data_IF_967063821920
#
_entry.id   IF_967063821920
#
_cell.length_a   1.000
_cell.length_b   1.000
_cell.length_c   1.000
_cell.angle_alpha   90.00
_cell.angle_beta   90.00
_cell.angle_gamma   90.00
#
_symmetry.space_group_name_H-M   'P 1'
#
loop_
_entity.id
_entity.type
_entity.pdbx_description
1 polymer ?
#
# COMPACT_ATOMS: atom_id res chain seq x y z
N UNK A 1 3.97 -2.67 -24.12
CA UNK A 1 3.81 -3.36 -22.94
C UNK A 1 1.93 -1.92 -22.71
N UNK A 2 1.06 -2.92 -22.81
CA UNK A 2 -0.10 -1.80 -22.77
C UNK A 2 -0.42 -1.58 -20.89
N UNK A 3 -1.58 -1.20 -21.02
CA UNK A 3 -1.83 -1.37 -19.20
C UNK A 3 -2.68 -2.59 -18.92
N UNK A 4 -3.02 -3.52 -19.84
CA UNK A 4 -3.42 -4.83 -19.62
C UNK A 4 -2.45 -5.94 -19.02
N UNK A 5 -1.14 -5.24 -19.50
CA UNK A 5 -0.07 -6.40 -19.37
C UNK A 5 0.44 -6.02 -18.01
N UNK A 6 -0.25 -4.89 -17.04
CA UNK A 6 -0.14 -4.91 -15.92
C UNK A 6 0.08 -5.33 -14.82
N UNK A 7 0.78 -6.20 -14.10
CA UNK A 7 0.34 -7.04 -12.39
C UNK A 7 0.67 -5.95 -11.23
N UNK A 8 0.26 -5.14 -10.63
CA UNK A 8 0.56 -3.91 -9.86
C UNK A 8 0.72 -4.66 -8.41
N UNK A 9 1.25 -4.54 -7.83
CA UNK A 9 1.54 -4.67 -6.30
C UNK A 9 1.45 -3.51 -6.14
N UNK A 10 0.20 -2.83 -5.12
CA UNK A 10 0.54 -1.45 -4.51
C UNK A 10 0.29 -1.81 -2.91
N UNK A 11 1.32 -1.19 -2.41
CA UNK A 11 1.68 -0.63 -0.73
C UNK A 11 1.23 0.41 -0.32
N UNK A 12 0.42 0.72 0.74
CA UNK A 12 0.16 1.78 1.24
C UNK A 12 0.12 1.38 2.87
N UNK A 13 0.73 2.88 3.19
CA UNK A 13 0.20 2.60 5.05
C UNK A 13 -1.00 2.99 5.07
N UNK A 14 -2.10 3.41 4.56
CA UNK A 14 -3.48 3.29 4.42
C UNK A 14 -4.39 3.61 3.76
N UNK A 15 -5.32 2.61 3.27
CA UNK A 15 -5.66 1.89 2.03
C UNK A 15 -7.26 2.51 2.26
N UNK A 16 -7.91 1.89 3.32
CA UNK A 16 -9.09 2.45 3.70
C UNK A 16 -10.08 2.35 5.17
N UNK A 17 -8.89 2.07 5.95
CA UNK A 17 -9.71 2.03 7.08
C UNK A 17 -9.72 3.45 7.90
N UNK A 18 -9.12 4.30 7.11
CA UNK A 18 -8.99 6.06 7.88
C UNK A 18 -10.08 6.69 6.55
N UNK A 19 -10.93 7.52 6.28
CA UNK A 19 -11.06 8.48 4.97
C UNK A 19 -10.57 9.88 4.88
N UNK A 20 -8.78 9.38 3.79
CA UNK A 20 -8.50 10.92 3.53
C UNK A 20 -7.93 10.90 2.00
N UNK A 21 -7.60 12.20 1.94
CA UNK A 21 -7.08 12.54 0.50
C UNK A 21 -6.28 11.80 -0.22
N UNK A 22 -5.17 11.07 0.37
CA UNK A 22 -4.38 10.23 -0.01
C UNK A 22 -5.31 8.76 -0.63
N UNK A 23 -5.44 8.05 0.15
CA UNK A 23 -6.32 7.40 -0.03
C UNK A 23 -7.67 6.75 -0.57
N UNK A 24 -7.96 7.87 -1.18
CA UNK A 24 -8.94 8.34 -1.82
C UNK A 24 -8.69 8.55 -3.61
N UNK A 25 -7.47 9.39 -3.64
CA UNK A 25 -6.57 9.23 -4.98
C UNK A 25 -6.25 7.92 -5.04
N UNK A 26 -5.16 6.67 -4.54
CA UNK A 26 -5.60 5.34 -4.51
C UNK A 26 -6.38 4.60 -4.89
N UNK A 27 -7.70 4.80 -4.30
CA UNK A 27 -8.73 4.04 -4.99
C UNK A 27 -9.43 4.13 -6.49
N UNK A 28 -9.11 5.64 -6.81
CA UNK A 28 -9.68 6.28 -7.95
C UNK A 28 -8.44 5.84 -8.91
N UNK A 29 -7.44 5.60 -8.32
CA UNK A 29 -5.96 4.65 -9.25
C UNK A 29 -6.36 3.87 -9.73
N UNK A 30 -6.66 2.70 -8.76
CA UNK A 30 -6.81 1.48 -8.51
C UNK A 30 -8.05 1.05 -9.47
N UNK A 31 -9.02 1.85 -8.93
CA UNK A 31 -10.28 1.35 -9.80
C UNK A 31 -10.11 1.86 -11.36
N UNK A 32 -9.36 2.96 -11.79
CA UNK A 32 -9.13 3.13 -13.12
C UNK A 32 -7.96 1.96 -14.14
N UNK A 33 -7.03 1.56 -13.05
CA UNK A 33 -6.16 0.97 -13.89
C UNK A 33 -6.99 -0.68 -13.94
N UNK A 34 -8.09 -1.18 -12.63
CA UNK A 34 -8.72 -2.38 -13.40
C UNK A 34 -9.78 -2.10 -14.26
N UNK A 35 -10.28 -0.67 -14.91
CA UNK A 35 -11.18 -0.80 -15.61
C UNK A 35 -10.05 -0.82 -17.16
N UNK A 36 -8.96 -0.37 -16.87
CA UNK A 36 -7.87 -0.54 -18.32
C UNK A 36 -7.88 -2.19 -18.33
N UNK A 37 -7.62 -3.15 -17.65
CA UNK A 37 -7.63 -4.43 -17.42
C UNK A 37 -6.21 -5.09 -17.04
N UNK A 38 -5.57 -3.86 -16.00
CA UNK A 38 -4.88 -4.58 -15.33
C UNK A 38 -5.11 -4.91 -14.00
N UNK A 39 -3.78 -5.71 -13.92
CA UNK A 39 -4.25 -6.62 -12.16
C UNK A 39 -3.81 -5.97 -11.47
N UNK A 40 -4.31 -6.06 -10.30
CA UNK A 40 -4.12 -5.04 -9.17
C UNK A 40 -4.06 -5.91 -7.55
N UNK A 41 -3.15 -5.76 -6.93
CA UNK A 41 -2.80 -6.44 -5.51
C UNK A 41 -2.70 -5.29 -4.78
N UNK A 42 -3.60 -5.41 -3.64
CA UNK A 42 -3.39 -3.87 -2.66
C UNK A 42 -2.69 -4.67 -1.29
N UNK A 43 -1.50 -4.33 -0.63
CA UNK A 43 -0.98 -4.70 0.31
C UNK A 43 -1.13 -3.35 1.17
N UNK A 44 -1.89 -3.55 2.64
CA UNK A 44 -2.30 -2.29 3.18
C UNK A 44 -2.42 -3.07 5.00
N UNK A 45 -2.29 -2.51 5.80
CA UNK A 45 -3.03 -2.61 7.39
C UNK A 45 -4.61 -2.91 6.60
N UNK A 46 -5.18 -3.33 7.81
CA UNK A 46 -6.67 -3.39 7.52
C UNK A 46 -7.03 -3.45 8.93
N UNK A 47 -8.40 -3.40 9.21
CA UNK A 47 -9.10 -3.11 10.48
C UNK A 47 -10.54 -3.63 10.28
N UNK A 48 -11.36 -3.69 11.54
CA UNK A 48 -12.47 -4.64 11.19
C UNK A 48 -13.54 -3.75 10.95
N UNK A 49 -13.17 -2.30 11.45
CA UNK A 49 -13.76 -1.05 11.15
C UNK A 49 -13.62 -0.17 9.51
N UNK A 50 -13.88 -0.70 8.38
CA UNK A 50 -13.37 0.03 7.64
C UNK A 50 -13.97 1.34 7.21
N UNK A 51 -13.43 2.53 7.16
CA UNK A 51 -13.76 3.81 6.51
C UNK A 51 -14.66 3.63 5.15
N UNK A 52 -14.23 2.52 4.42
CA UNK A 52 -14.94 2.30 3.29
C UNK A 52 -14.67 1.26 2.02
N UNK A 53 -15.47 0.79 1.36
CA UNK A 53 -15.22 -0.47 0.54
C UNK A 53 -13.29 -0.48 -0.34
N UNK A 54 -12.62 -1.46 -0.15
CA UNK A 54 -11.32 -0.89 -1.07
C UNK A 54 -11.22 -1.24 -2.18
N UNK A 55 -10.91 -0.85 -3.49
CA UNK A 55 -11.07 -0.98 -4.84
C UNK A 55 -9.79 -1.89 -5.14
N UNK A 56 -10.14 -3.23 -5.67
CA UNK A 56 -9.26 -3.89 -5.87
C UNK A 56 -9.11 -5.10 -4.92
N UNK A 57 -8.08 -5.69 -4.55
CA UNK A 57 -8.04 -6.95 -4.05
C UNK A 57 -6.89 -6.73 -2.48
N UNK A 58 -7.54 -6.30 -1.49
CA UNK A 58 -6.92 -5.98 -0.55
C UNK A 58 -6.11 -7.13 0.46
N UNK A 59 -4.97 -7.56 0.77
CA UNK A 59 -4.29 -7.83 1.54
C UNK A 59 -3.81 -7.78 2.71
N UNK A 60 -3.95 -8.05 3.81
CA UNK A 60 -3.40 -7.33 5.34
C UNK A 60 -2.14 -7.51 5.28
N UNK A 61 -1.98 -6.59 6.26
CA UNK A 61 -0.15 -6.83 6.44
C UNK A 61 -0.13 -6.54 7.79
N UNK A 62 0.98 -7.24 8.79
CA UNK A 62 1.54 -6.84 9.94
C UNK A 62 0.90 -5.21 10.57
N UNK A 63 0.73 -4.94 11.59
CA UNK A 63 0.06 -3.38 11.70
C UNK A 63 -0.33 -3.63 13.00
N UNK A 64 0.44 -2.36 13.91
CA UNK A 64 -0.24 -2.13 15.52
C UNK A 64 -1.43 -0.78 15.21
N UNK A 65 -1.30 -0.42 16.15
CA UNK A 65 -2.58 0.40 16.31
C UNK A 65 -1.70 1.67 17.16
N UNK A 66 -1.58 2.60 16.92
CA UNK A 66 -1.02 4.13 17.23
C UNK A 66 -1.45 4.28 18.73
N UNK A 67 -0.85 4.45 19.52
CA UNK A 67 -1.19 4.83 21.11
C UNK A 67 -1.24 6.09 20.91
N UNK A 68 -3.02 6.23 21.93
CA UNK A 68 -3.39 7.36 21.61
C UNK A 68 -4.51 8.15 20.24
N UNK A 69 -4.23 7.02 19.23
CA UNK A 69 -4.91 7.55 17.77
C UNK A 69 -5.57 5.73 17.12
N UNK A 70 -5.86 5.31 17.90
CA UNK A 70 -5.81 3.49 17.33
C UNK A 70 -6.72 3.55 16.41
N UNK A 71 -7.07 4.32 15.16
CA UNK A 71 -7.61 4.17 14.56
C UNK A 71 -6.72 4.28 13.07
N UNK A 72 -5.42 4.93 13.57
CA UNK A 72 -4.24 5.00 12.84
C UNK A 72 -3.48 3.43 12.82
N UNK A 73 -2.93 2.95 11.58
CA UNK A 73 -2.21 2.02 12.22
C UNK A 73 -1.03 2.07 11.55
N UNK A 74 0.44 1.27 12.34
CA UNK A 74 2.09 1.09 11.72
C UNK A 74 1.93 0.09 11.17
N UNK A 75 2.33 0.26 9.98
CA UNK A 75 2.53 -1.40 9.30
C UNK A 75 3.96 -1.65 9.56
N UNK A 76 4.05 -3.02 9.54
CA UNK A 76 5.65 -3.68 10.65
C UNK A 76 6.24 -4.49 9.49
N UNK A 77 6.13 -4.16 8.41
CA UNK A 77 6.42 -4.70 7.07
C UNK A 77 5.68 -5.99 6.13
N UNK A 78 6.34 -6.98 5.80
CA UNK A 78 5.99 -8.62 5.20
C UNK A 78 6.33 -9.33 5.92
N UNK A 79 4.87 -9.86 6.45
CA UNK A 79 5.16 -11.92 6.85
C UNK A 79 5.26 -12.16 5.75
N UNK A 80 5.60 -13.99 6.03
CA UNK A 80 5.85 -14.82 5.23
C UNK A 80 4.45 -15.35 4.57
N UNK A 81 3.01 -14.98 4.97
CA UNK A 81 2.29 -15.03 4.21
C UNK A 81 1.89 -13.99 3.16
N UNK A 82 2.46 -13.26 3.85
CA UNK A 82 2.71 -11.80 2.43
C UNK A 82 3.54 -11.89 1.16
N UNK A 83 4.80 -12.32 1.80
CA UNK A 83 6.15 -12.73 0.95
C UNK A 83 5.28 -13.88 -0.30
N UNK A 84 4.72 -15.13 0.46
CA UNK A 84 3.98 -15.59 -0.59
C UNK A 84 3.20 -15.71 -1.58
N UNK A 85 1.92 -14.83 -0.75
CA UNK A 85 1.13 -14.36 -1.87
C UNK A 85 1.57 -13.40 -2.71
N UNK A 86 2.88 -12.44 -2.56
CA UNK A 86 3.08 -11.38 -4.11
C UNK A 86 4.26 -12.38 -4.25
N UNK A 87 4.95 -13.50 -4.02
CA UNK A 87 5.41 -14.32 -5.28
C UNK A 87 4.34 -14.73 -6.40
N UNK A 88 3.09 -15.30 -5.77
CA UNK A 88 2.25 -15.96 -6.34
C UNK A 88 1.31 -14.79 -7.54
N UNK A 89 1.26 -13.53 -7.19
CA UNK A 89 0.96 -12.66 -7.83
C UNK A 89 1.86 -12.54 -8.72
N UNK A 90 2.94 -12.39 -8.79
CA UNK A 90 3.72 -12.40 -9.60
C UNK A 90 3.69 -10.92 -10.49
N UNK A 91 3.87 -9.67 -9.29
CA UNK A 91 3.98 -8.58 -10.06
C UNK A 91 5.14 -8.24 -11.38
N UNK A 92 4.84 -7.32 -12.07
CA UNK A 92 5.78 -6.57 -12.53
C UNK A 92 5.89 -5.18 -12.74
N UNK A 93 5.14 -4.53 -11.81
CA UNK A 93 5.53 -3.67 -10.96
C UNK A 93 4.84 -3.31 -9.81
N UNK A 94 6.35 -2.72 -8.55
CA UNK A 94 5.80 -2.68 -7.55
C UNK A 94 5.49 -1.13 -7.28
N UNK A 95 4.64 -0.78 -6.66
CA UNK A 95 4.25 0.81 -6.42
C UNK A 95 3.87 1.07 -5.18
N UNK A 96 4.86 1.80 -4.19
CA UNK A 96 4.87 2.27 -3.05
C UNK A 96 4.14 3.79 -2.54
N UNK A 97 3.49 3.75 -1.77
CA UNK A 97 2.81 5.24 -1.87
C UNK A 97 2.98 5.48 -0.10
N UNK A 98 3.68 5.06 0.36
CA UNK A 98 4.04 5.53 2.01
C UNK A 98 5.46 4.59 2.12
N UNK A 99 6.08 6.13 2.97
CA UNK A 99 7.44 5.35 3.64
C UNK A 99 7.80 4.72 4.66
N UNK A 100 7.07 4.14 4.59
CA UNK A 100 6.65 2.91 6.01
C UNK A 100 7.58 1.71 6.07
N UNK A 101 8.01 0.86 7.14
CA UNK A 101 8.29 -0.73 7.37
C UNK A 101 8.02 -1.10 6.13
N UNK A 102 6.58 -1.44 5.46
CA UNK A 102 5.94 -2.26 4.73
C UNK A 102 6.18 -1.60 3.25
N UNK A 103 6.25 -0.25 2.99
CA UNK A 103 6.64 -0.24 1.97
C UNK A 103 8.53 -0.46 1.67
N UNK A 104 9.29 0.15 2.87
CA UNK A 104 10.49 -1.03 2.69
C UNK A 104 11.14 -1.69 2.46
N UNK A 105 10.11 -2.85 2.78
CA UNK A 105 9.89 -4.27 2.70
C UNK A 105 9.67 -4.42 1.24
N UNK A 106 8.85 -3.81 0.96
CA UNK A 106 8.17 -3.99 -0.62
C UNK A 106 9.34 -3.76 -2.01
N UNK A 107 10.16 -2.13 -1.91
CA UNK A 107 11.11 -1.98 -2.42
C UNK A 107 12.44 -2.83 -2.30
N UNK A 108 12.71 -3.67 -0.90
CA UNK A 108 13.65 -4.60 -0.85
C UNK A 108 13.36 -6.14 -1.76
N UNK A 109 12.18 -6.62 -1.77
CA UNK A 109 11.58 -7.85 -2.35
C UNK A 109 11.71 -7.59 -3.51
N UNK A 110 11.24 -6.23 -4.42
CA UNK A 110 11.20 -5.91 -5.94
C UNK A 110 12.56 -5.71 -6.24
N UNK A 111 13.58 -5.34 -5.33
CA UNK A 111 15.31 -5.24 -5.69
C UNK A 111 15.50 -6.57 -5.68
N UNK A 112 15.37 -7.70 -4.89
CA UNK A 112 16.08 -8.82 -4.93
C UNK A 112 15.13 -10.00 -6.38
N UNK A 113 14.18 -9.48 -6.71
CA UNK A 113 13.27 -10.47 -7.70
C UNK A 113 13.50 -8.54 -9.25
N UNK A 114 14.69 -8.46 -9.56
CA UNK A 114 14.45 -7.53 -10.47
C UNK A 114 12.93 -6.88 -11.14
N UNK A 115 12.65 -6.08 -10.05
CA UNK A 115 11.26 -5.83 -10.53
C UNK A 115 10.96 -4.11 -10.13
N UNK A 116 10.75 -3.13 -10.91
CA UNK A 116 10.59 -1.97 -11.16
C UNK A 116 9.83 -1.34 -10.07
N UNK A 117 9.87 -0.26 -9.58
CA UNK A 117 9.04 0.04 -8.11
C UNK A 117 8.96 1.70 -8.74
N UNK A 118 7.67 1.96 -8.40
CA UNK A 118 7.06 3.49 -8.66
C UNK A 118 7.18 3.74 -7.22
N UNK A 119 6.84 5.11 -7.01
CA UNK A 119 7.11 5.62 -5.58
C UNK A 119 6.06 7.25 -5.72
N UNK A 120 4.91 6.84 -4.90
CA UNK A 120 4.31 8.41 -4.84
C UNK A 120 3.83 8.35 -3.68
N UNK A 121 4.48 9.89 -3.12
CA UNK A 121 4.12 10.68 -2.50
C UNK A 121 2.98 11.54 -1.65
N UNK A 122 2.13 11.38 -0.97
CA UNK A 122 0.83 11.75 -0.66
C UNK A 122 0.67 12.84 0.11
N UNK A 123 1.99 12.70 1.25
CA UNK A 123 1.79 13.17 2.28
C UNK A 123 3.58 13.46 2.97
N UNK A 124 4.15 14.46 3.63
CA UNK A 124 5.27 15.23 3.81
C UNK A 124 5.68 14.65 5.31
N UNK A 125 5.91 13.59 5.80
CA UNK A 125 5.58 12.73 7.13
C UNK A 125 6.72 13.35 8.14
N UNK A 126 7.90 13.74 7.09
CA UNK A 126 8.77 14.36 7.61
C UNK A 126 8.66 15.33 8.66
N UNK A 127 7.47 16.40 8.04
CA UNK A 127 6.93 17.89 8.57
C UNK A 127 6.47 17.61 9.92
N UNK A 128 5.95 16.41 9.67
CA UNK A 128 4.86 16.26 10.88
C UNK A 128 5.23 16.34 12.50
N UNK A 129 6.52 15.70 12.73
CA UNK A 129 6.95 16.08 14.51
C UNK A 129 7.00 17.52 14.88
N UNK A 130 7.51 18.80 13.73
CA UNK A 130 7.39 19.95 14.11
C UNK A 130 5.72 20.59 14.28
N UNK A 131 4.75 19.98 13.38
CA UNK A 131 3.49 20.51 13.64
C UNK A 131 3.14 20.02 15.04
N UNK A 132 3.50 18.86 15.62
CA UNK A 132 3.10 18.16 16.83
C UNK A 132 4.12 19.02 18.17
N UNK A 133 4.86 19.51 17.85
CA UNK A 133 5.90 19.79 18.82
C UNK A 133 7.27 18.71 19.09
N UNK A 134 7.36 17.74 18.38
CA UNK A 134 8.07 16.52 18.53
C UNK A 134 9.45 16.99 17.89
#
# INVERSE_FOLDING_TARGET
METRDLRIALFSGNYNYVRDGANQALNRLAEYLLRQGAALRVYAPTTDTPAFEPTGDLVSVPSVAIPGRAEYRVPLGLSKANRADLAEFAPNVIHTSSPDPTGHAAVRWARANDIPVLASVHTRFETYPRYYGL
#
